data_IF_730425881819
#
_entry.id   IF_730425881819
#
_cell.length_a   1.000
_cell.length_b   1.000
_cell.length_c   1.000
_cell.angle_alpha   90.00
_cell.angle_beta   90.00
_cell.angle_gamma   90.00
#
_symmetry.space_group_name_H-M   'P 1'
#
loop_
_entity.id
_entity.type
_entity.pdbx_description
1 polymer ?
#
# COMPACT_ATOMS: atom_id res chain seq x y z
N UNK A 1 -54.97 9.78 44.77
CA UNK A 1 -53.54 8.59 44.37
C UNK A 1 -54.60 7.77 43.62
N UNK A 2 -54.21 7.01 42.18
CA UNK A 2 -54.51 6.20 41.78
C UNK A 2 -53.40 5.02 41.36
N UNK A 3 -53.56 3.74 41.71
CA UNK A 3 -52.64 2.33 42.10
C UNK A 3 -52.24 2.46 40.27
N UNK A 4 -50.78 1.76 40.21
CA UNK A 4 -49.92 1.52 39.41
C UNK A 4 -50.57 0.48 38.82
N UNK A 5 -50.69 -0.13 37.32
CA UNK A 5 -50.65 -1.37 37.03
C UNK A 5 -49.25 -1.61 36.19
N UNK A 6 -48.59 -3.05 37.16
CA UNK A 6 -47.91 -3.35 36.63
C UNK A 6 -48.05 -4.34 35.41
N UNK A 7 -47.21 -3.99 33.98
CA UNK A 7 -47.24 -4.71 32.87
C UNK A 7 -46.26 -5.25 32.68
N UNK A 8 -46.39 -6.46 33.14
CA UNK A 8 -45.36 -7.65 32.32
C UNK A 8 -45.45 -7.96 30.93
N UNK A 9 -43.87 -7.58 30.70
CA UNK A 9 -44.08 -7.69 28.82
C UNK A 9 -42.83 -8.68 28.97
N UNK A 10 -43.17 -10.71 28.75
CA UNK A 10 -42.41 -11.30 28.34
C UNK A 10 -42.20 -11.34 27.14
N UNK A 11 -40.69 -11.37 27.07
CA UNK A 11 -39.90 -10.60 25.57
C UNK A 11 -39.66 -12.25 25.50
N UNK A 12 -40.46 -12.85 24.43
CA UNK A 12 -39.75 -14.03 24.31
C UNK A 12 -38.50 -13.96 23.48
N UNK A 13 -37.41 -14.58 23.88
CA UNK A 13 -35.81 -14.96 23.16
C UNK A 13 -36.14 -15.85 21.97
N UNK A 14 -36.05 -15.37 20.83
CA UNK A 14 -35.93 -16.74 19.89
C UNK A 14 -34.01 -16.54 20.19
N UNK A 15 -33.72 -17.55 20.59
CA UNK A 15 -32.14 -17.83 19.66
C UNK A 15 -32.17 -18.54 18.33
N UNK A 16 -31.54 -17.49 18.01
CA UNK A 16 -30.76 -18.09 15.91
C UNK A 16 -29.72 -18.44 16.64
N UNK A 17 -29.49 -19.72 16.41
CA UNK A 17 -27.96 -20.27 16.01
C UNK A 17 -27.35 -20.02 15.18
N UNK A 18 -26.55 -19.22 15.40
CA UNK A 18 -25.56 -18.70 14.22
C UNK A 18 -24.66 -20.12 13.87
N UNK A 19 -25.13 -20.34 12.86
CA UNK A 19 -24.00 -21.88 11.95
C UNK A 19 -22.82 -21.28 11.23
N UNK A 20 -21.45 -21.68 12.03
CA UNK A 20 -20.45 -21.01 11.61
C UNK A 20 -20.18 -21.01 10.15
N UNK A 21 -20.36 -19.98 9.06
CA UNK A 21 -19.57 -19.81 7.65
C UNK A 21 -18.10 -20.07 7.67
N UNK A 22 -17.70 -21.26 7.36
CA UNK A 22 -16.62 -21.48 7.28
C UNK A 22 -15.99 -20.51 5.87
N UNK A 23 -15.25 -19.33 6.26
CA UNK A 23 -15.06 -18.59 4.83
C UNK A 23 -13.81 -19.87 4.38
N UNK A 24 -14.50 -19.96 2.98
CA UNK A 24 -13.74 -20.70 2.46
C UNK A 24 -12.42 -19.73 1.33
N UNK A 25 -11.46 -19.44 1.42
CA UNK A 25 -10.41 -18.85 0.36
C UNK A 25 -10.42 -19.79 -0.99
N UNK A 26 -10.98 -19.07 -1.79
CA UNK A 26 -11.29 -19.44 -2.88
C UNK A 26 -9.75 -19.09 -3.91
N UNK A 27 -8.64 -20.03 -4.32
CA UNK A 27 -7.80 -19.41 -4.96
C UNK A 27 -7.42 -18.73 -6.04
N UNK A 28 -6.80 -17.69 -5.64
CA UNK A 28 -6.94 -16.99 -6.85
C UNK A 28 -6.37 -16.79 -8.77
N UNK A 29 -6.68 -18.69 -8.71
CA UNK A 29 -5.91 -18.94 -9.76
C UNK A 29 -6.92 -19.15 -11.11
N UNK A 30 -8.34 -19.05 -11.14
CA UNK A 30 -9.85 -19.39 -11.66
C UNK A 30 -10.37 -18.09 -12.11
N UNK A 31 -9.90 -17.11 -12.38
CA UNK A 31 -10.33 -15.73 -12.75
C UNK A 31 -9.97 -15.58 -14.56
N UNK A 32 -9.27 -16.49 -15.48
CA UNK A 32 -9.49 -15.99 -17.19
C UNK A 32 -9.39 -18.43 -16.94
N UNK A 33 -10.50 -18.32 -17.48
CA UNK A 33 -11.07 -19.62 -18.22
C UNK A 33 -10.57 -19.52 -19.41
N UNK A 34 -10.59 -20.32 -20.25
CA UNK A 34 -9.89 -20.58 -21.52
C UNK A 34 -11.38 -20.22 -22.85
N UNK A 35 -12.09 -20.18 -21.91
CA UNK A 35 -13.25 -19.63 -22.62
C UNK A 35 -13.52 -18.19 -23.29
N UNK A 36 -13.09 -17.37 -22.49
CA UNK A 36 -12.86 -15.93 -22.76
C UNK A 36 -11.91 -15.67 -23.89
N UNK A 37 -11.06 -16.41 -24.16
CA UNK A 37 -10.07 -16.39 -25.52
C UNK A 37 -10.32 -16.64 -26.56
N UNK A 38 -11.29 -17.87 -26.62
CA UNK A 38 -11.86 -18.41 -27.43
C UNK A 38 -12.90 -17.21 -28.23
N UNK A 39 -13.60 -17.21 -27.08
CA UNK A 39 -14.75 -16.05 -27.95
C UNK A 39 -14.37 -14.99 -28.78
N UNK A 40 -13.30 -14.03 -27.97
CA UNK A 40 -12.73 -13.22 -28.40
C UNK A 40 -12.36 -13.66 -29.43
N UNK A 41 -11.42 -14.68 -30.02
CA UNK A 41 -11.01 -14.99 -31.36
C UNK A 41 -12.30 -14.83 -32.49
N UNK A 42 -13.09 -15.59 -31.93
CA UNK A 42 -14.21 -15.73 -33.00
C UNK A 42 -14.84 -14.18 -33.17
N UNK A 43 -14.93 -13.88 -32.18
CA UNK A 43 -15.74 -12.47 -32.70
C UNK A 43 -15.04 -11.23 -33.33
N UNK A 44 -13.57 -11.54 -32.74
CA UNK A 44 -12.69 -10.28 -33.74
C UNK A 44 -11.95 -10.99 -35.00
N UNK A 45 -12.07 -11.95 -35.05
CA UNK A 45 -10.86 -13.18 -36.41
C UNK A 45 -10.94 -12.01 -37.92
N UNK A 46 -12.21 -12.04 -38.07
CA UNK A 46 -13.03 -11.46 -39.58
C UNK A 46 -12.08 -9.83 -39.82
N UNK A 47 -12.15 -8.77 -38.33
CA UNK A 47 -11.64 -7.89 -38.57
C UNK A 47 -9.66 -7.76 -38.88
N UNK A 48 -9.70 -8.37 -37.78
CA UNK A 48 -8.07 -8.51 -37.55
C UNK A 48 -7.39 -8.85 -38.72
N UNK A 49 -8.00 -9.83 -39.41
CA UNK A 49 -7.45 -9.92 -40.66
C UNK A 49 -7.28 -8.85 -42.21
N UNK A 50 -8.41 -8.19 -41.59
CA UNK A 50 -8.49 -7.19 -42.99
C UNK A 50 -7.39 -5.71 -42.48
N UNK A 51 -7.33 -5.59 -40.99
CA UNK A 51 -6.35 -4.54 -40.92
C UNK A 51 -4.63 -5.31 -40.66
N UNK A 52 -4.15 -6.25 -40.75
CA UNK A 52 -3.07 -6.95 -40.91
C UNK A 52 -2.73 -7.00 -42.16
N UNK A 53 -3.53 -6.89 -43.36
CA UNK A 53 -3.45 -7.17 -44.67
C UNK A 53 -2.99 -5.52 -45.50
N UNK A 54 -3.88 -4.92 -44.31
CA UNK A 54 -3.57 -2.96 -44.79
C UNK A 54 -2.48 -2.70 -44.11
N UNK A 55 -2.23 -2.98 -42.59
CA UNK A 55 -1.12 -2.66 -42.51
C UNK A 55 0.19 -3.30 -43.14
N UNK A 56 0.52 -4.35 -43.83
CA UNK A 56 1.42 -5.22 -44.09
C UNK A 56 1.90 -4.50 -45.44
N UNK A 57 1.09 -3.22 -45.96
CA UNK A 57 1.48 -2.26 -47.29
C UNK A 57 1.61 -0.66 -46.74
N UNK A 58 1.42 -0.34 -45.47
CA UNK A 58 2.37 0.50 -44.78
C UNK A 58 3.42 1.08 -45.02
N UNK A 59 3.78 2.05 -45.55
CA UNK A 59 5.20 2.69 -45.90
C UNK A 59 5.92 2.98 -44.41
N UNK A 60 5.06 3.23 -43.44
CA UNK A 60 6.33 2.94 -41.65
C UNK A 60 7.16 1.67 -41.59
N UNK A 61 6.43 0.53 -41.75
CA UNK A 61 7.07 -0.32 -41.38
C UNK A 61 8.78 -0.83 -42.19
N UNK A 62 8.93 -0.22 -43.97
CA UNK A 62 10.41 -0.12 -44.34
C UNK A 62 10.87 1.00 -43.61
N UNK A 63 10.13 2.10 -43.50
CA UNK A 63 10.90 3.83 -42.63
C UNK A 63 11.38 2.90 -41.12
N UNK A 64 11.01 2.02 -40.31
CA UNK A 64 10.78 1.16 -38.83
C UNK A 64 12.19 0.80 -39.44
N UNK A 65 12.17 -0.40 -40.66
CA UNK A 65 13.48 -1.02 -41.31
C UNK A 65 14.72 -0.69 -41.54
N UNK A 66 14.63 0.79 -41.71
CA UNK A 66 15.53 1.57 -42.55
C UNK A 66 16.25 2.12 -41.19
N UNK A 67 15.43 2.58 -40.59
CA UNK A 67 15.81 3.26 -39.11
C UNK A 67 16.46 2.18 -37.85
N UNK A 68 16.01 0.86 -37.81
CA UNK A 68 16.73 0.39 -37.14
C UNK A 68 17.65 -0.98 -37.49
N UNK A 69 18.09 -0.44 -39.16
CA UNK A 69 19.56 -1.34 -38.95
C UNK A 69 19.40 -2.89 -39.59
N UNK A 70 20.69 -3.35 -39.92
CA UNK A 70 20.42 -4.83 -40.21
C UNK A 70 20.13 -5.35 -38.36
N UNK A 71 19.70 -7.17 -39.50
CA UNK A 71 19.30 -7.17 -37.95
C UNK A 71 20.07 -7.50 -36.71
N UNK A 72 21.55 -7.68 -36.91
CA UNK A 72 22.52 -7.63 -35.71
C UNK A 72 22.02 -6.15 -34.76
N UNK A 73 22.07 -5.16 -35.39
CA UNK A 73 21.58 -4.08 -34.74
C UNK A 73 20.32 -4.42 -33.90
N UNK A 74 19.31 -4.73 -35.02
CA UNK A 74 17.52 -5.23 -33.81
C UNK A 74 17.89 -6.08 -32.62
N UNK A 75 18.94 -6.99 -32.98
CA UNK A 75 19.50 -8.03 -31.86
C UNK A 75 20.17 -7.29 -30.60
N UNK A 76 21.28 -6.11 -30.67
CA UNK A 76 21.46 -5.65 -29.97
C UNK A 76 20.72 -4.68 -29.26
N UNK A 77 19.62 -3.84 -30.18
CA UNK A 77 19.00 -2.84 -29.37
C UNK A 77 18.08 -3.52 -28.49
N UNK A 78 17.26 -4.79 -28.82
CA UNK A 78 16.49 -6.04 -28.04
C UNK A 78 17.21 -5.92 -26.75
N UNK A 79 18.40 -6.43 -26.81
CA UNK A 79 19.51 -7.07 -25.65
C UNK A 79 19.37 -5.87 -24.75
N UNK A 80 20.25 -5.13 -25.26
CA UNK A 80 20.29 -3.65 -24.56
C UNK A 80 18.85 -3.31 -23.78
N UNK A 81 17.85 -3.03 -24.87
CA UNK A 81 16.09 -2.85 -23.96
C UNK A 81 15.80 -3.33 -22.71
N UNK A 82 16.35 -5.32 -23.17
CA UNK A 82 15.98 -6.06 -22.06
C UNK A 82 16.33 -6.21 -20.65
N UNK A 83 18.12 -5.34 -20.92
CA UNK A 83 18.84 -5.36 -19.85
C UNK A 83 18.80 -4.29 -19.06
N UNK A 84 18.02 -2.90 -20.20
CA UNK A 84 17.92 -2.00 -19.03
C UNK A 84 16.24 -1.72 -18.50
N UNK A 85 15.50 -2.89 -18.67
CA UNK A 85 13.38 -2.93 -18.29
C UNK A 85 13.83 -4.03 -17.38
N UNK A 86 14.36 -5.02 -17.69
CA UNK A 86 13.73 -6.30 -17.09
C UNK A 86 14.42 -5.99 -14.95
N UNK A 87 15.54 -5.86 -15.12
CA UNK A 87 16.23 -5.57 -13.69
C UNK A 87 15.49 -4.41 -12.93
N UNK A 88 15.04 -3.46 -13.45
CA UNK A 88 14.38 -2.95 -13.19
C UNK A 88 12.39 -2.75 -12.62
N UNK A 89 12.08 -3.59 -13.37
CA UNK A 89 11.21 -4.29 -13.25
C UNK A 89 10.93 -5.49 -11.93
N UNK A 90 12.00 -6.10 -12.43
CA UNK A 90 11.90 -6.94 -11.45
C UNK A 90 12.35 -6.62 -9.55
N UNK A 91 13.75 -5.65 -9.94
CA UNK A 91 13.66 -5.25 -8.44
C UNK A 91 12.21 -4.15 -7.99
N UNK A 92 11.68 -3.66 -8.85
CA UNK A 92 10.38 -2.77 -8.13
C UNK A 92 9.16 -4.10 -7.96
N UNK A 93 9.01 -5.24 -8.56
CA UNK A 93 8.55 -6.39 -8.11
C UNK A 93 8.87 -6.80 -6.48
N UNK A 94 10.28 -7.06 -6.44
CA UNK A 94 10.46 -7.49 -5.06
C UNK A 94 10.72 -6.51 -4.07
N UNK A 95 10.89 -5.40 -4.47
CA UNK A 95 10.87 -4.87 -3.46
C UNK A 95 9.19 -4.41 -2.77
N UNK A 96 8.15 -3.92 -3.27
CA UNK A 96 6.78 -4.24 -3.55
C UNK A 96 6.26 -5.69 -2.22
N UNK A 97 7.24 -6.53 -2.90
CA UNK A 97 6.56 -7.96 -2.29
C UNK A 97 6.91 -7.60 -0.98
N UNK A 98 8.68 -7.45 -0.80
CA UNK A 98 8.86 -7.48 1.02
C UNK A 98 8.49 -6.43 1.43
N UNK A 99 7.77 -5.18 0.98
CA UNK A 99 6.83 -4.12 1.75
C UNK A 99 5.99 -4.82 2.20
N UNK A 100 4.96 -5.86 1.37
CA UNK A 100 3.73 -6.50 1.91
C UNK A 100 4.33 -7.22 2.70
N UNK A 101 5.39 -8.01 2.86
CA UNK A 101 5.80 -9.27 3.76
C UNK A 101 5.68 -8.02 5.04
N UNK A 102 6.22 -6.68 5.04
CA UNK A 102 6.68 -5.97 5.87
C UNK A 102 4.96 -5.89 6.90
N UNK A 103 4.11 -5.30 5.73
CA UNK A 103 2.86 -5.20 6.26
C UNK A 103 2.64 -6.18 7.19
N UNK A 104 2.20 -7.66 6.53
CA UNK A 104 1.61 -8.76 7.26
C UNK A 104 2.33 -9.31 8.45
N UNK A 105 3.98 -8.97 8.45
CA UNK A 105 4.42 -8.91 9.71
C UNK A 105 3.81 -7.89 10.94
N UNK A 106 3.94 -6.81 10.61
CA UNK A 106 3.39 -5.53 11.29
C UNK A 106 1.69 -5.66 11.85
N UNK A 107 0.97 -6.25 10.76
CA UNK A 107 0.05 -6.83 10.81
C UNK A 107 -0.15 -7.59 12.37
N UNK A 108 0.50 -9.18 12.38
CA UNK A 108 0.74 -9.71 13.19
C UNK A 108 1.18 -9.40 14.39
N UNK A 109 2.01 -8.13 14.53
CA UNK A 109 2.49 -7.67 15.33
C UNK A 109 1.84 -6.49 16.02
N UNK A 110 0.66 -6.60 15.83
CA UNK A 110 -0.57 -5.32 15.87
C UNK A 110 0.32 -4.00 15.80
N UNK A 111 1.37 -3.74 14.82
CA UNK A 111 1.81 -2.67 14.20
C UNK A 111 1.64 -1.27 12.85
N UNK A 112 0.18 -0.77 13.21
CA UNK A 112 -0.38 0.19 12.01
C UNK A 112 0.03 1.34 12.09
N UNK A 113 -0.22 2.11 11.12
CA UNK A 113 0.29 3.52 10.85
C UNK A 113 -0.73 4.53 11.82
N UNK A 114 -1.47 3.83 12.93
CA UNK A 114 -1.78 4.62 13.98
C UNK A 114 -0.67 4.51 15.54
N UNK A 115 0.22 3.73 15.01
CA UNK A 115 1.40 4.08 16.08
C UNK A 115 2.33 4.62 15.56
N UNK A 116 2.79 5.81 15.62
CA UNK A 116 3.60 6.66 14.89
C UNK A 116 5.12 6.09 15.01
N UNK A 117 5.80 5.79 16.31
CA UNK A 117 6.68 5.72 16.95
C UNK A 117 6.92 4.11 15.71
N UNK A 118 6.04 2.82 16.56
CA UNK A 118 6.39 1.65 15.98
C UNK A 118 6.20 1.61 14.88
N UNK A 119 5.25 2.18 14.15
CA UNK A 119 5.06 2.20 12.71
C UNK A 119 6.53 2.93 12.07
N UNK A 120 7.05 4.02 12.36
CA UNK A 120 7.94 4.53 11.11
C UNK A 120 9.55 3.41 11.86
N UNK A 121 9.84 3.04 13.18
CA UNK A 121 10.85 2.24 12.87
C UNK A 121 10.69 1.15 12.35
N UNK A 122 9.18 0.26 12.39
CA UNK A 122 9.52 -0.95 11.74
C UNK A 122 9.26 -0.51 9.91
N UNK A 123 8.40 0.65 9.50
CA UNK A 123 8.99 0.98 8.34
C UNK A 123 9.85 1.57 7.44
N UNK A 124 10.52 1.48 8.68
CA UNK A 124 12.68 2.47 8.05
C UNK A 124 13.17 1.04 8.01
N UNK A 125 12.90 -0.10 8.92
CA UNK A 125 13.80 -1.12 8.73
C UNK A 125 13.09 -1.90 7.49
N UNK A 126 11.90 -2.15 7.19
CA UNK A 126 11.01 -2.34 6.17
C UNK A 126 11.44 -2.11 4.57
N UNK A 127 11.45 -0.86 4.89
CA UNK A 127 12.00 0.20 3.62
C UNK A 127 13.38 -0.41 3.34
N UNK A 128 14.80 -0.51 4.35
CA UNK A 128 16.49 -0.73 4.13
C UNK A 128 16.11 -1.92 3.96
N UNK A 129 15.53 -3.18 4.07
CA UNK A 129 15.27 -4.34 3.71
C UNK A 129 14.86 -4.73 2.42
N UNK A 130 13.48 -3.69 1.93
CA UNK A 130 13.29 -4.17 0.76
C UNK A 130 14.09 -3.56 -0.42
N UNK A 131 14.88 -2.80 -0.08
CA UNK A 131 16.00 -2.01 -0.89
C UNK A 131 16.93 -2.90 -1.26
N UNK A 132 17.28 -3.65 0.35
CA UNK A 132 18.58 -4.33 -0.32
C UNK A 132 18.34 -5.59 -0.72
N UNK A 133 17.01 -6.12 -1.12
CA UNK A 133 16.35 -7.20 -1.48
C UNK A 133 16.04 -6.98 -3.22
N UNK A 134 15.50 -5.91 -3.17
CA UNK A 134 15.42 -5.08 -4.81
C UNK A 134 16.94 -5.10 -5.49
N UNK A 135 17.65 -4.54 -4.18
CA UNK A 135 19.18 -4.49 -5.37
C UNK A 135 19.56 -6.00 -5.88
N UNK A 136 19.91 -6.78 -4.62
CA UNK A 136 20.17 -8.12 -5.16
C UNK A 136 19.10 -8.66 -6.04
N UNK A 137 18.36 -8.85 -6.10
CA UNK A 137 17.36 -9.21 -7.54
C UNK A 137 17.75 -8.53 -8.33
N UNK A 138 18.06 -7.32 -9.22
CA UNK A 138 18.20 -6.56 -9.84
C UNK A 138 20.10 -7.09 -10.41
N UNK A 139 20.45 -7.30 -9.83
CA UNK A 139 21.93 -7.66 -9.74
C UNK A 139 22.26 -9.31 -10.43
N UNK A 140 21.18 -9.88 -9.91
CA UNK A 140 20.52 -11.36 -10.50
C UNK A 140 20.91 -11.54 -11.82
N UNK A 141 19.32 -10.37 -12.05
CA UNK A 141 18.74 -10.41 -13.24
C UNK A 141 19.80 -9.99 -14.49
N UNK A 142 20.85 -9.16 -14.58
CA UNK A 142 21.45 -8.48 -15.12
C UNK A 142 22.14 -8.92 -15.15
N UNK A 143 22.95 -9.77 -14.75
CA UNK A 143 24.35 -11.07 -14.78
C UNK A 143 23.29 -12.18 -15.60
N UNK A 144 22.01 -12.75 -15.50
CA UNK A 144 21.56 -13.54 -16.02
C UNK A 144 21.44 -13.13 -17.44
N UNK A 145 20.76 -12.23 -17.78
CA UNK A 145 20.37 -11.40 -19.33
C UNK A 145 21.86 -11.09 -19.98
N UNK A 146 23.11 -10.49 -19.16
CA UNK A 146 24.32 -9.57 -19.41
C UNK A 146 24.88 -11.28 -19.82
N UNK A 147 25.22 -11.96 -19.29
CA UNK A 147 26.40 -13.49 -19.27
C UNK A 147 26.12 -14.39 -19.78
N UNK A 148 24.34 -14.46 -20.11
CA UNK A 148 23.71 -16.05 -20.72
C UNK A 148 24.23 -17.30 -19.43
N UNK A 149 24.03 -16.96 -18.30
CA UNK A 149 24.76 -18.25 -17.65
C UNK A 149 24.30 -17.46 -16.12
N UNK A 150 23.68 -18.88 -15.54
CA UNK A 150 22.82 -19.05 -14.27
C UNK A 150 24.31 -19.74 -14.05
N UNK A 151 25.10 -19.46 -13.66
CA UNK A 151 26.03 -20.22 -12.63
C UNK A 151 25.42 -20.27 -11.24
N UNK A 152 25.04 -21.60 -10.87
CA UNK A 152 24.07 -21.70 -9.81
C UNK A 152 24.39 -21.19 -8.32
N UNK A 153 25.78 -20.58 -8.54
CA UNK A 153 26.67 -20.19 -7.40
C UNK A 153 25.18 -18.71 -6.38
N UNK A 154 25.15 -18.75 -5.63
CA UNK A 154 24.66 -17.89 -4.44
C UNK A 154 25.75 -16.47 -4.39
N UNK A 155 26.07 -16.35 -5.32
CA UNK A 155 26.85 -14.81 -6.08
C UNK A 155 26.16 -13.83 -4.68
N UNK A 156 25.99 -13.51 -3.65
CA UNK A 156 25.42 -12.18 -3.32
C UNK A 156 26.24 -10.84 -3.29
N UNK A 157 25.37 -9.93 -3.23
CA UNK A 157 25.94 -8.57 -3.44
C UNK A 157 26.99 -8.20 -1.71
N UNK A 158 28.32 -7.59 -2.29
CA UNK A 158 28.92 -6.97 -1.23
C UNK A 158 28.25 -6.69 -0.17
N UNK A 159 28.36 -6.47 1.21
CA UNK A 159 28.00 -6.28 2.23
C UNK A 159 27.72 -4.72 1.97
N UNK A 160 28.78 -4.21 1.91
CA UNK A 160 28.97 -2.26 1.54
C UNK A 160 27.51 -2.00 0.35
N UNK A 161 27.85 -2.57 -0.46
CA UNK A 161 26.73 -2.48 -2.03
C UNK A 161 24.86 -2.67 -1.27
N UNK A 162 25.31 -3.50 -0.95
CA UNK A 162 23.54 -3.82 0.01
C UNK A 162 23.44 -2.74 1.12
N UNK A 163 24.69 -2.38 1.89
CA UNK A 163 24.11 -0.93 2.47
C UNK A 163 24.10 0.09 1.80
N UNK A 164 24.51 0.92 0.92
CA UNK A 164 24.46 1.54 0.00
C UNK A 164 23.23 1.64 -0.21
N UNK A 165 22.64 0.09 -0.95
CA UNK A 165 21.44 0.47 -1.90
C UNK A 165 20.13 0.68 -0.78
N UNK A 166 20.10 0.12 0.39
CA UNK A 166 19.60 0.28 1.72
C UNK A 166 19.55 1.69 1.86
N UNK A 167 20.52 2.19 2.03
CA UNK A 167 20.52 3.81 2.42
C UNK A 167 19.93 4.79 1.30
N UNK A 168 20.43 4.39 0.13
CA UNK A 168 19.67 4.98 -0.78
C UNK A 168 18.05 5.04 -1.33
N UNK A 169 17.69 4.05 -0.88
CA UNK A 169 16.05 3.46 -1.20
C UNK A 169 15.18 4.27 0.09
N UNK A 170 15.97 4.35 1.47
CA UNK A 170 16.22 5.52 2.32
C UNK A 170 15.41 6.43 1.90
N UNK A 171 16.97 7.24 1.37
CA UNK A 171 16.71 8.52 0.71
C UNK A 171 15.08 8.82 0.00
N UNK A 172 15.71 7.97 -1.32
CA UNK A 172 14.82 8.29 -2.39
C UNK A 172 13.10 8.01 -2.25
N UNK A 173 13.15 6.90 -0.81
CA UNK A 173 11.53 7.08 -0.89
C UNK A 173 11.09 8.40 -0.20
N UNK A 174 12.19 8.96 1.14
CA UNK A 174 11.74 10.20 1.46
C UNK A 174 11.67 11.50 0.66
N UNK A 175 12.79 11.70 -0.20
CA UNK A 175 12.39 12.65 -1.24
C UNK A 175 10.88 12.64 -1.94
N UNK A 176 10.70 10.99 -3.15
CA UNK A 176 9.46 11.12 -3.26
C UNK A 176 8.17 11.12 -2.25
N UNK A 177 8.16 11.99 -1.66
CA UNK A 177 7.26 12.27 -0.68
C UNK A 177 6.54 10.92 0.65
N UNK A 178 7.64 10.16 0.38
CA UNK A 178 7.45 8.81 1.65
C UNK A 178 7.18 9.36 2.75
N UNK A 179 5.98 8.31 3.54
CA UNK A 179 6.64 8.43 5.27
C UNK A 179 6.81 7.21 5.55
N UNK A 180 7.56 6.58 6.16
CA UNK A 180 7.40 5.37 7.24
C UNK A 180 6.76 4.56 7.62
N UNK A 181 5.90 5.10 8.23
CA UNK A 181 4.84 5.11 9.40
C UNK A 181 3.61 4.77 8.25
N UNK A 182 3.41 5.26 6.96
CA UNK A 182 2.84 4.82 5.97
C UNK A 182 2.63 3.50 5.63
N UNK A 183 4.13 2.92 5.79
CA UNK A 183 3.89 1.86 5.20
C UNK A 183 3.73 0.35 5.97
N UNK A 184 3.15 1.14 7.06
CA UNK A 184 2.18 -0.38 8.14
C UNK A 184 0.96 -0.05 7.83
N UNK A 185 0.09 -1.18 7.96
CA UNK A 185 -1.57 -1.61 7.67
C UNK A 185 -2.47 -0.25 8.62
N UNK A 186 -3.36 0.23 7.89
CA UNK A 186 -4.57 0.64 8.61
C UNK A 186 -4.72 0.39 9.64
N UNK A 187 -4.69 1.61 10.48
CA UNK A 187 -5.99 1.01 11.60
C UNK A 187 -7.25 1.69 10.95
N UNK A 188 -8.80 0.81 10.93
CA UNK A 188 -10.08 1.49 10.81
C UNK A 188 -10.23 2.87 11.66
N UNK A 189 -9.53 2.56 12.90
CA UNK A 189 -10.41 3.76 14.02
C UNK A 189 -10.12 5.05 14.09
N UNK A 190 -8.43 5.40 12.99
CA UNK A 190 -7.57 6.00 12.66
C UNK A 190 -7.43 6.65 11.39
N UNK A 191 -7.11 8.02 10.81
CA UNK A 191 -6.74 8.24 9.76
C UNK A 191 -5.81 6.88 8.75
N UNK A 192 -6.37 6.33 7.79
CA UNK A 192 -5.43 5.19 7.19
C UNK A 192 -4.18 5.74 6.73
N UNK A 193 -3.69 4.86 5.93
CA UNK A 193 -1.67 5.14 5.49
C UNK A 193 -2.11 5.99 4.83
N UNK A 194 -3.16 5.91 3.93
CA UNK A 194 -3.37 6.82 2.31
C UNK A 194 -4.35 8.40 2.70
N UNK A 195 -4.20 8.74 4.08
CA UNK A 195 -4.56 10.01 4.22
C UNK A 195 -3.73 11.17 3.90
N UNK A 196 -4.47 11.56 2.67
CA UNK A 196 -3.56 12.54 2.08
C UNK A 196 -4.33 14.20 1.72
N UNK A 197 -5.82 13.79 1.64
CA UNK A 197 -6.71 15.41 1.78
C UNK A 197 -7.49 14.76 2.94
N UNK A 198 -8.40 15.96 3.31
CA UNK A 198 -9.41 15.83 3.95
C UNK A 198 -10.17 17.08 4.28
N UNK A 199 -11.41 17.04 4.67
CA UNK A 199 -12.23 18.05 4.81
C UNK A 199 -12.49 18.76 6.55
N UNK A 200 -12.29 19.73 6.83
CA UNK A 200 -12.60 20.14 7.97
C UNK A 200 -14.02 19.77 8.73
N UNK A 201 -14.49 18.78 9.85
CA UNK A 201 -15.92 18.31 9.66
C UNK A 201 -16.49 19.11 10.55
N UNK A 202 -17.86 19.92 10.67
CA UNK A 202 -18.56 20.83 11.06
C UNK A 202 -19.23 20.38 12.80
N UNK A 203 -18.07 19.91 13.55
CA UNK A 203 -18.71 19.39 14.42
C UNK A 203 -18.61 17.95 14.67
N UNK A 204 -20.14 16.94 15.21
CA UNK A 204 -20.55 16.08 15.23
C UNK A 204 -21.62 15.78 13.93
N UNK A 205 -22.02 16.69 13.39
CA UNK A 205 -23.24 16.69 12.22
C UNK A 205 -22.55 15.54 11.14
N UNK A 206 -22.92 14.86 10.38
CA UNK A 206 -22.92 13.99 8.90
C UNK A 206 -22.43 15.22 7.83
N UNK A 207 -21.80 14.90 6.82
CA UNK A 207 -21.40 15.70 5.73
C UNK A 207 -22.81 16.17 4.88
N UNK A 208 -22.66 17.25 5.11
CA UNK A 208 -23.59 18.01 3.89
C UNK A 208 -23.40 17.94 2.53
N UNK A 209 -24.43 17.85 1.46
CA UNK A 209 -24.84 17.10 -0.22
C UNK A 209 -23.24 17.94 -0.41
N UNK A 210 -23.03 19.33 -0.27
CA UNK A 210 -21.83 19.58 -0.71
C UNK A 210 -20.50 18.95 -0.16
N UNK A 211 -20.38 18.27 1.29
CA UNK A 211 -19.34 17.91 1.61
C UNK A 211 -18.89 16.78 0.70
N UNK A 212 -19.97 16.12 1.19
CA UNK A 212 -20.54 14.43 0.19
C UNK A 212 -19.80 14.60 -1.47
N UNK A 213 -20.19 15.78 -1.84
CA UNK A 213 -20.09 15.78 -3.50
C UNK A 213 -18.35 15.58 -3.52
N UNK A 214 -17.90 16.96 -2.60
CA UNK A 214 -16.23 16.41 -2.47
C UNK A 214 -15.92 15.46 -2.23
N UNK A 215 -16.01 14.82 -1.20
CA UNK A 215 -15.76 13.35 -0.60
C UNK A 215 -15.52 12.20 -1.71
N UNK A 216 -16.68 12.52 -2.80
CA UNK A 216 -16.65 11.50 -3.82
C UNK A 216 -15.62 12.10 -4.93
N UNK A 217 -15.15 13.48 -5.05
CA UNK A 217 -14.41 13.67 -5.60
C UNK A 217 -12.79 13.17 -5.37
N UNK A 218 -12.63 13.67 -4.29
CA UNK A 218 -11.67 13.48 -3.60
C UNK A 218 -11.42 11.53 -3.36
N UNK A 219 -12.24 10.72 -3.55
CA UNK A 219 -12.46 8.99 -3.37
C UNK A 219 -12.28 9.07 -4.89
N UNK A 220 -12.43 9.52 -5.80
CA UNK A 220 -12.23 9.19 -7.06
C UNK A 220 -10.55 9.20 -7.52
N UNK A 221 -10.12 10.31 -7.03
CA UNK A 221 -8.81 10.76 -7.31
C UNK A 221 -7.66 10.07 -6.05
N UNK A 222 -7.96 10.10 -4.87
CA UNK A 222 -7.13 9.99 -4.31
C UNK A 222 -7.54 8.34 -3.56
N UNK A 223 -8.53 7.53 -3.48
CA UNK A 223 -9.09 6.26 -3.15
C UNK A 223 -9.20 6.57 -2.09
N UNK A 224 -10.08 5.51 -1.32
CA UNK A 224 -10.24 5.50 0.34
C UNK A 224 -8.96 5.68 1.01
N UNK A 225 -8.89 6.11 1.93
CA UNK A 225 -7.82 6.53 3.16
C UNK A 225 -6.99 5.49 3.93
N UNK A 226 -7.84 4.34 4.18
CA UNK A 226 -7.34 3.22 4.76
C UNK A 226 -6.86 1.76 3.13
N UNK A 227 -7.51 1.59 2.58
CA UNK A 227 -7.35 0.58 1.59
C UNK A 227 -6.61 1.20 -0.03
N UNK A 228 -7.11 2.46 -0.68
CA UNK A 228 -6.73 3.05 -1.76
C UNK A 228 -7.34 3.06 -2.80
N UNK A 229 -8.87 1.95 -2.25
CA UNK A 229 -9.36 1.34 -3.61
C UNK A 229 -10.56 2.86 -3.80
N UNK A 230 -10.30 2.92 -5.34
CA UNK A 230 -11.03 3.80 -5.93
C UNK A 230 -12.46 3.82 -6.62
N UNK A 231 -12.67 2.55 -6.62
CA UNK A 231 -13.98 2.16 -7.31
C UNK A 231 -15.21 1.58 -6.45
N UNK A 232 -16.41 2.15 -6.23
CA UNK A 232 -17.79 2.13 -5.76
C UNK A 232 -17.83 3.08 -5.18
N UNK A 233 -18.89 3.34 -3.84
CA UNK A 233 -19.27 4.28 -2.98
C UNK A 233 -18.33 4.93 -2.09
N UNK A 234 -18.40 5.89 -1.95
CA UNK A 234 -17.61 6.47 -1.30
C UNK A 234 -18.33 7.13 0.29
N UNK A 235 -18.11 6.63 1.15
CA UNK A 235 -18.60 7.40 2.75
C UNK A 235 -17.47 8.89 3.11
N UNK A 236 -18.52 9.66 3.44
CA UNK A 236 -17.80 10.83 4.24
C UNK A 236 -17.18 10.37 5.94
N UNK A 237 -15.84 9.78 6.20
CA UNK A 237 -15.52 8.83 7.51
C UNK A 237 -15.10 9.89 8.11
N UNK A 238 -15.55 10.22 9.59
CA UNK A 238 -15.42 11.04 11.00
C UNK A 238 -14.12 10.38 11.21
N UNK A 239 -13.07 11.57 11.32
CA UNK A 239 -11.82 11.00 12.20
C UNK A 239 -11.48 12.59 12.94
N UNK A 240 -11.41 11.79 14.43
CA UNK A 240 -11.61 10.21 14.98
C UNK A 240 -13.37 10.65 14.98
N UNK A 241 -13.77 9.18 14.92
CA UNK A 241 -15.09 9.05 15.40
C UNK A 241 -16.08 9.32 16.21
N UNK A 242 -17.48 9.98 15.63
CA UNK A 242 -17.90 10.60 16.77
C UNK A 242 -18.27 10.40 18.12
N UNK A 243 -18.19 8.47 18.04
CA UNK A 243 -17.98 7.82 19.83
C UNK A 243 -17.13 8.11 20.39
N UNK A 244 -15.70 8.43 19.97
CA UNK A 244 -14.47 8.50 20.27
C UNK A 244 -14.57 10.00 20.64
N UNK A 245 -14.98 11.09 20.02
CA UNK A 245 -14.79 12.80 19.88
C UNK A 245 -15.63 13.51 20.68
N UNK A 246 -17.06 12.25 20.75
CA UNK A 246 -17.97 13.05 21.74
C UNK A 246 -18.45 12.29 23.06
N UNK A 247 -17.94 11.16 23.03
CA UNK A 247 -18.21 9.90 24.36
C UNK A 247 -17.71 10.38 25.52
N UNK A 248 -18.11 9.97 26.56
CA UNK A 248 -17.21 9.94 28.05
C UNK A 248 -16.03 8.99 27.91
N UNK A 249 -15.82 8.16 26.65
CA UNK A 249 -14.93 7.58 26.36
C UNK A 249 -13.63 7.96 25.89
N UNK A 250 -13.38 9.45 25.83
CA UNK A 250 -12.39 10.43 24.86
C UNK A 250 -10.61 10.12 25.92
N UNK A 251 -10.98 9.80 27.01
CA UNK A 251 -9.90 9.57 28.23
C UNK A 251 -9.72 8.55 27.77
N UNK A 252 -10.04 7.28 27.65
CA UNK A 252 -10.10 6.01 27.48
C UNK A 252 -9.46 5.87 25.72
N UNK A 253 -10.04 7.02 25.07
CA UNK A 253 -9.39 7.10 23.76
C UNK A 253 -8.24 7.15 23.45
N UNK A 254 -7.38 8.22 24.47
CA UNK A 254 -6.44 8.80 24.29
C UNK A 254 -5.02 7.56 25.23
N UNK A 255 -5.70 7.11 26.39
CA UNK A 255 -5.36 5.77 27.09
C UNK A 255 -5.05 4.76 26.19
N UNK A 256 -6.14 4.66 25.25
CA UNK A 256 -6.24 3.24 24.02
C UNK A 256 -5.02 3.59 22.91
N UNK A 257 -5.21 4.86 22.55
CA UNK A 257 -4.45 5.29 21.19
C UNK A 257 -2.87 5.05 21.33
N UNK A 258 -2.55 4.75 22.48
CA UNK A 258 -1.08 4.15 23.10
C UNK A 258 -0.13 5.84 23.36
N UNK A 259 -0.74 6.92 23.32
CA UNK A 259 -0.31 7.70 23.75
C UNK A 259 0.38 7.95 25.48
N UNK A 260 -1.06 7.54 26.20
CA UNK A 260 -0.92 7.40 27.54
C UNK A 260 0.23 6.27 28.08
N UNK A 261 0.66 5.52 27.45
CA UNK A 261 1.79 4.21 27.56
C UNK A 261 3.12 4.67 27.04
N UNK A 262 3.24 5.79 26.08
CA UNK A 262 4.16 6.38 25.71
C UNK A 262 5.41 6.57 27.03
N UNK A 263 6.96 6.59 26.77
CA UNK A 263 7.24 6.85 27.93
C UNK A 263 7.53 8.53 27.64
N UNK A 264 7.26 9.13 26.63
CA UNK A 264 7.17 10.59 26.64
C UNK A 264 5.76 11.26 27.40
N UNK A 265 4.96 10.39 27.56
CA UNK A 265 3.65 10.66 28.48
C UNK A 265 3.63 10.46 30.22
N UNK A 266 4.52 9.67 30.03
CA UNK A 266 5.73 9.28 31.00
C UNK A 266 6.20 10.58 31.99
N UNK A 267 6.91 11.02 30.97
CA UNK A 267 7.79 12.19 31.49
C UNK A 267 7.51 13.64 31.41
N UNK A 268 6.04 13.90 30.62
CA UNK A 268 5.54 14.70 30.55
C UNK A 268 4.81 15.36 32.09
N UNK A 269 4.56 13.77 31.92
CA UNK A 269 3.69 13.81 33.54
C UNK A 269 4.60 13.82 34.73
N UNK A 270 5.81 14.19 34.70
CA UNK A 270 6.98 14.15 35.44
C UNK A 270 7.69 15.32 35.55
N UNK A 271 7.17 16.40 34.72
CA UNK A 271 7.75 17.72 34.90
C UNK A 271 6.59 18.83 34.90
N UNK A 272 6.66 19.18 35.74
CA UNK A 272 5.42 20.16 36.18
C UNK A 272 5.31 21.38 35.77
N UNK A 273 6.22 21.68 34.93
CA UNK A 273 6.19 22.85 34.13
C UNK A 273 5.69 22.82 32.77
N UNK A 274 5.43 22.27 32.22
CA UNK A 274 4.88 21.80 31.01
C UNK A 274 3.80 21.78 31.28
N UNK A 275 2.89 22.81 30.09
CA UNK A 275 1.78 23.24 30.33
C UNK A 275 0.87 21.97 29.51
N UNK A 276 0.14 21.55 30.27
CA UNK A 276 -1.02 20.79 29.29
C UNK A 276 -2.23 21.30 28.76
N UNK A 277 -1.93 21.59 27.70
CA UNK A 277 -3.13 22.35 27.17
C UNK A 277 -3.97 21.27 25.88
N UNK A 278 -4.77 20.59 26.49
CA UNK A 278 -5.67 19.90 25.77
C UNK A 278 -5.83 20.21 24.47
N UNK A 279 -5.19 19.13 23.40
CA UNK A 279 -5.06 19.43 21.98
C UNK A 279 -6.92 19.22 21.86
N UNK A 280 -7.45 20.38 21.23
CA UNK A 280 -8.99 20.21 20.69
C UNK A 280 -8.54 19.37 19.14
N UNK A 281 -9.14 18.37 19.61
CA UNK A 281 -8.90 17.70 17.97
C UNK A 281 -10.38 17.59 17.75
N UNK A 282 -9.44 18.40 16.63
CA UNK A 282 -10.39 18.85 15.22
C UNK A 282 -10.70 17.54 14.17
N UNK A 283 -12.16 16.91 14.43
CA UNK A 283 -12.69 16.17 13.43
C UNK A 283 -12.47 16.88 12.17
N UNK A 284 -12.44 15.45 10.87
CA UNK A 284 -11.86 15.58 10.08
C UNK A 284 -12.48 14.39 9.18
N UNK A 285 -13.34 15.17 8.10
CA UNK A 285 -13.66 14.20 7.13
C UNK A 285 -12.62 13.59 6.24
N UNK A 286 -13.02 12.21 6.03
CA UNK A 286 -12.20 11.26 4.68
C UNK A 286 -12.77 10.60 3.99
N UNK A 287 -12.42 10.43 2.88
CA UNK A 287 -13.07 9.68 2.01
C UNK A 287 -12.52 8.19 2.12
N UNK A 288 -13.82 7.30 2.43
CA UNK A 288 -13.94 5.75 3.01
C UNK A 288 -14.77 4.96 1.90
N UNK A 289 -14.16 3.78 1.88
CA UNK A 289 -14.66 3.05 0.90
C UNK A 289 -16.12 2.25 1.84
N UNK A 290 -17.47 1.94 1.38
CA UNK A 290 -18.22 1.09 2.21
C UNK A 290 -17.54 -0.28 2.26
N UNK A 291 -16.80 -0.76 2.18
CA UNK A 291 -16.28 -2.24 3.20
C UNK A 291 -15.61 -2.00 4.12
N UNK A 292 -14.47 -0.74 4.15
CA UNK A 292 -13.95 -0.53 5.12
C UNK A 292 -14.62 0.28 6.42
N UNK A 293 -15.18 1.25 6.14
CA UNK A 293 -16.86 1.18 6.84
C UNK A 293 -17.34 0.95 7.36
N UNK A 294 -17.56 -0.86 7.17
CA UNK A 294 -18.32 -1.60 7.41
C UNK A 294 -17.67 -2.06 8.92
N UNK A 295 -16.04 -2.64 8.26
CA UNK A 295 -14.93 -2.66 9.55
C UNK A 295 -15.40 -2.32 10.75
N UNK A 296 -15.00 -0.65 10.29
CA UNK A 296 -14.24 0.43 10.95
C UNK A 296 -16.04 0.37 12.38
N UNK A 297 -17.35 0.07 11.63
CA UNK A 297 -18.69 0.11 12.20
C UNK A 297 -18.91 -0.89 13.54
N UNK A 298 -18.11 -2.24 12.84
CA UNK A 298 -17.98 -3.34 13.42
C UNK A 298 -17.24 -3.52 14.74
N UNK A 299 -16.05 -2.91 14.03
CA UNK A 299 -14.91 -2.60 15.72
C UNK A 299 -15.30 -1.63 16.78
N UNK A 300 -16.29 -0.76 16.11
CA UNK A 300 -16.60 0.44 17.37
C UNK A 300 -17.92 -0.32 18.07
N UNK A 301 -18.74 -1.16 17.65
CA UNK A 301 -19.69 -1.33 18.43
C UNK A 301 -19.40 -2.77 19.42
N UNK A 302 -18.58 -3.49 18.53
CA UNK A 302 -17.86 -4.73 19.70
C UNK A 302 -16.36 -4.10 20.45
N UNK A 303 -15.89 -2.59 21.01
CA UNK A 303 -15.32 -2.69 20.94
C UNK A 303 -13.67 -3.30 21.23
N UNK A 304 -13.44 -3.68 20.00
CA UNK A 304 -12.44 -4.44 19.58
C UNK A 304 -10.89 -3.71 19.03
N UNK A 305 -10.12 -3.65 18.98
CA UNK A 305 -9.10 -2.92 18.78
C UNK A 305 -9.23 -3.39 17.07
N UNK A 306 -9.56 -2.06 16.42
CA UNK A 306 -10.02 -1.82 14.85
C UNK A 306 -9.28 -2.90 13.90
N UNK A 307 -9.95 -3.75 13.27
CA UNK A 307 -9.02 -4.79 11.85
C UNK A 307 -8.24 -3.95 11.40
N UNK A 308 -6.97 -4.44 11.02
CA UNK A 308 -5.93 -4.33 10.35
C UNK A 308 -6.44 -4.28 8.87
N UNK A 309 -6.10 -2.95 8.09
CA UNK A 309 -6.81 -3.03 6.49
C UNK A 309 -5.17 -2.75 5.68
N UNK A 310 -4.75 -3.74 4.87
CA UNK A 310 -3.75 -3.33 4.25
C UNK A 310 -4.29 -2.80 2.87
N UNK A 311 -2.52 -2.57 2.51
CA UNK A 311 -3.24 -1.11 1.59
C UNK A 311 -2.11 -1.10 0.47
N UNK A 312 -2.45 -1.52 -0.73
CA UNK A 312 -1.32 -1.64 -2.52
C UNK A 312 -2.41 -1.28 -2.99
N UNK A 313 -2.25 0.23 -3.47
CA UNK A 313 -3.00 0.90 -4.72
C UNK A 313 -2.84 0.01 -5.89
N UNK A 314 -3.87 -0.33 -6.11
CA UNK A 314 -3.45 -1.14 -7.96
C UNK A 314 -3.87 0.17 -8.60
N UNK A 315 -2.94 0.61 -9.68
CA UNK A 315 -2.64 1.40 -10.49
C UNK A 315 -1.73 2.28 -10.59
N UNK A 316 -1.76 3.64 -10.07
CA UNK A 316 -0.57 4.80 -10.33
C UNK A 316 0.35 4.17 -9.29
N UNK A 317 1.82 4.11 -9.83
CA UNK A 317 2.81 4.01 -9.01
C UNK A 317 3.06 4.76 -7.85
N UNK A 318 3.09 4.39 -6.75
CA UNK A 318 3.53 4.90 -5.72
C UNK A 318 4.69 5.19 -5.46
N UNK A 319 5.34 6.73 -4.93
CA UNK A 319 6.66 6.40 -3.83
C UNK A 319 7.50 5.09 -3.93
N UNK A 320 6.93 4.04 -3.26
CA UNK A 320 7.57 2.79 -2.83
C UNK A 320 7.66 2.01 -4.37
N UNK A 321 6.53 2.06 -5.49
CA UNK A 321 7.26 1.46 -6.91
C UNK A 321 8.30 2.11 -7.47
N UNK A 322 8.04 3.34 -7.49
CA UNK A 322 9.53 4.34 -7.98
C UNK A 322 10.69 3.87 -7.23
N UNK A 323 10.68 3.81 -5.93
CA UNK A 323 12.26 3.88 -4.80
C UNK A 323 12.82 1.74 -6.14
N UNK A 324 11.98 1.28 -5.96
CA UNK A 324 12.42 -0.09 -6.15
C UNK A 324 12.77 -0.10 -7.93
N UNK A 325 12.41 0.85 -8.51
CA UNK A 325 12.01 0.88 -9.96
C UNK A 325 14.06 1.58 -10.10
N UNK A 326 14.22 2.83 -9.02
CA UNK A 326 15.54 3.53 -8.98
C UNK A 326 16.33 2.53 -8.59
N UNK A 327 16.37 1.87 -7.80
CA UNK A 327 17.46 1.16 -7.09
C UNK A 327 17.69 0.24 -8.20
N UNK A 328 16.96 -0.42 -8.64
CA UNK A 328 17.06 -1.64 -9.67
C UNK A 328 17.60 -0.91 -11.12
N UNK A 329 17.67 0.14 -11.55
CA UNK A 329 18.24 1.33 -12.44
C UNK A 329 19.21 1.52 -12.61
N UNK A 330 19.76 2.19 -11.16
CA UNK A 330 21.08 2.20 -10.17
C UNK A 330 22.08 1.28 -11.12
N UNK A 331 23.47 1.68 -11.18
CA UNK A 331 24.41 0.85 -11.86
C UNK A 331 25.56 1.34 -10.80
N UNK A 332 26.06 0.55 -9.95
CA UNK A 332 27.15 0.71 -8.81
C UNK A 332 28.46 0.03 -9.27
N UNK A 333 29.10 0.24 -10.05
CA UNK A 333 30.47 -0.27 -10.64
C UNK A 333 30.63 -0.95 -9.46
N UNK A 334 30.88 -2.30 -9.55
CA UNK A 334 31.59 -3.19 -8.32
C UNK A 334 33.17 -2.57 -9.00
N UNK A 335 33.84 -2.31 -9.56
CA UNK A 335 35.05 -2.43 -9.72
C UNK A 335 35.83 -1.47 -8.67
N UNK A 336 35.23 -0.28 -8.34
CA UNK A 336 35.67 0.01 -7.28
C UNK A 336 36.34 -0.35 -5.22
N UNK A 337 35.74 -1.96 -5.30
CA UNK A 337 35.69 -2.74 -4.41
C UNK A 337 36.50 -3.75 -4.80
N UNK A 338 36.70 -4.04 -6.43
CA UNK A 338 38.08 -4.86 -6.31
C UNK A 338 39.29 -4.52 -6.24
N UNK A 339 39.77 -3.08 -6.88
CA UNK A 339 40.80 -2.33 -6.69
C UNK A 339 41.21 -2.86 -5.06
N UNK A 340 40.28 -2.69 -4.29
CA UNK A 340 40.51 -2.49 -2.12
C UNK A 340 41.17 -4.07 -2.18
N UNK A 341 40.89 -4.87 -3.11
CA UNK A 341 40.55 -6.38 -2.72
C UNK A 341 42.02 -7.24 -2.91
N UNK A 342 43.07 -6.67 -4.33
CA UNK A 342 43.64 -6.98 -5.18
C UNK A 342 45.56 -6.18 -4.59
N UNK A 343 45.10 -5.11 -3.47
CA UNK A 343 46.28 -4.20 -2.76
C UNK A 343 46.52 -5.10 -1.34
N UNK A 344 45.65 -5.86 -0.99
CA UNK A 344 46.05 -6.54 0.72
C UNK A 344 46.68 -7.98 -0.05
#
# INVERSE_FOLDING_TARGET
>A
MPAREDSQDDGHRQEKGHAAEKQQVVPMGSLFGSGFLSEMKEKLGPSVDMLTNEVSRSAPLDAARRMFGSKDQQQIFANRLVICVVPPAGAAFTFGATLLGAQVAGAGLRVSCATPVMASVVGFMALGTASAAAAQVSHSLRRFYGQGKMNGGNEYLAKDTLLVNALFGIVAFKVLGGSFHRLMPSNVNHPGALHSVSIPARGSKYANDIEQVLIQDMFKRHGCHHCGKRAGESIADHMPPNVIAHGRGWAKAVVASGEANSFLARLRSTIPFLPFSPKVVHQRLYPQCTDCSKLQSAALRHGKRGPLVFHFKRGVPEAPFFTGFCIGSMRIDDSVTDDARTSR
#
